data_IF_389245352159
#
_entry.id   IF_389245352159
#
_cell.length_a   1.000
_cell.length_b   1.000
_cell.length_c   1.000
_cell.angle_alpha   90.00
_cell.angle_beta   90.00
_cell.angle_gamma   90.00
#
_symmetry.space_group_name_H-M   'P 1'
#
loop_
_entity.id
_entity.type
_entity.pdbx_description
1 polymer ?
#
# COMPACT_ATOMS: atom_id res chain seq x y z
N UNK A 1 16.36 38.86 2.29
CA UNK A 1 17.08 38.40 3.48
C UNK A 1 16.20 36.72 3.69
N UNK A 2 15.86 36.01 2.93
CA UNK A 2 15.11 34.76 3.10
C UNK A 2 15.82 33.26 2.70
N UNK A 3 17.17 33.28 2.76
CA UNK A 3 18.08 31.92 2.51
C UNK A 3 18.58 31.39 3.71
N UNK A 4 18.49 32.00 4.81
CA UNK A 4 18.99 31.63 6.37
C UNK A 4 18.20 30.36 6.98
N UNK A 5 16.57 30.82 6.83
CA UNK A 5 15.69 30.24 7.27
C UNK A 5 15.57 28.31 6.81
N UNK A 6 15.64 28.09 5.42
CA UNK A 6 15.45 26.75 4.83
C UNK A 6 17.06 25.78 5.18
N UNK A 7 17.96 26.41 5.32
CA UNK A 7 19.48 25.66 5.61
C UNK A 7 19.73 25.16 7.03
N UNK A 8 18.51 25.48 7.87
CA UNK A 8 18.42 25.52 9.46
C UNK A 8 17.23 24.12 9.49
N UNK A 9 16.80 24.17 8.65
CA UNK A 9 15.42 22.49 8.42
C UNK A 9 16.79 21.08 8.38
N UNK A 10 16.65 20.13 9.37
CA UNK A 10 16.55 18.88 9.06
C UNK A 10 16.55 18.16 7.83
N UNK A 11 17.48 17.40 7.15
CA UNK A 11 16.80 16.86 5.99
C UNK A 11 16.01 15.97 5.88
N UNK A 12 15.17 15.58 4.84
CA UNK A 12 13.81 14.98 5.18
C UNK A 12 14.03 13.23 4.84
N UNK A 13 13.51 12.96 6.21
CA UNK A 13 13.48 11.62 6.34
C UNK A 13 12.71 10.56 5.82
N UNK A 14 12.28 10.14 4.58
CA UNK A 14 11.07 9.51 4.73
C UNK A 14 10.61 8.30 5.36
N UNK A 15 9.64 8.63 5.73
CA UNK A 15 8.89 7.23 7.03
C UNK A 15 9.24 5.94 6.45
N UNK A 16 9.21 5.63 5.09
CA UNK A 16 9.25 4.28 4.48
C UNK A 16 10.74 4.71 3.50
N UNK A 17 11.07 3.54 4.14
CA UNK A 17 12.58 3.29 3.13
C UNK A 17 12.23 2.90 1.31
N UNK A 18 12.87 3.44 0.76
CA UNK A 18 12.67 3.34 -1.19
C UNK A 18 12.65 1.73 -1.39
N UNK A 19 13.85 0.89 -0.83
CA UNK A 19 14.13 -0.69 -0.47
C UNK A 19 13.36 -1.22 -0.36
N UNK A 20 12.49 -0.94 0.79
CA UNK A 20 11.31 -1.98 1.33
C UNK A 20 10.00 -1.78 0.89
N UNK A 21 9.73 -0.41 -0.29
CA UNK A 21 8.49 -0.64 -0.98
C UNK A 21 8.50 -1.77 -2.16
N UNK A 22 9.23 -2.57 -2.48
CA UNK A 22 8.48 -3.52 -3.65
C UNK A 22 8.01 -4.89 -2.71
N UNK A 23 8.91 -5.02 -2.19
CA UNK A 23 8.51 -6.23 -1.23
C UNK A 23 7.07 -5.78 -0.42
N UNK A 24 6.55 -4.81 -0.15
CA UNK A 24 5.56 -4.32 0.58
C UNK A 24 4.55 -4.62 -0.23
N UNK A 25 4.76 -4.17 -1.72
CA UNK A 25 4.02 -3.91 -2.91
C UNK A 25 3.51 -5.19 -3.01
N UNK A 26 4.47 -6.13 -3.22
CA UNK A 26 4.14 -7.94 -3.46
C UNK A 26 3.57 -8.28 -2.52
N UNK A 27 3.95 -8.37 -1.41
CA UNK A 27 3.11 -8.95 -0.36
C UNK A 27 1.99 -8.52 -0.17
N UNK A 28 1.41 -7.09 -0.34
CA UNK A 28 -0.09 -6.71 -0.40
C UNK A 28 -0.91 -7.17 -1.19
N UNK A 29 0.34 -7.18 -2.78
CA UNK A 29 -0.91 -6.89 -3.76
C UNK A 29 -1.27 -9.31 -3.86
N UNK A 30 -0.40 -9.65 -3.40
CA UNK A 30 -0.12 -11.14 -3.14
C UNK A 30 -1.37 -11.56 -1.91
N UNK A 31 -1.47 -10.66 -1.30
CA UNK A 31 -2.88 -11.25 0.23
C UNK A 31 -4.03 -11.00 -0.47
N UNK A 32 -3.68 -9.25 -1.34
CA UNK A 32 -5.23 -9.35 -1.73
C UNK A 32 -5.75 -10.31 -2.66
N UNK A 33 -5.07 -10.56 -3.33
CA UNK A 33 -5.35 -11.92 -4.53
C UNK A 33 -5.58 -12.94 -3.71
N UNK A 34 -4.71 -13.13 -2.92
CA UNK A 34 -5.52 -14.56 -2.26
C UNK A 34 -6.83 -14.59 -1.66
N UNK A 35 -7.22 -13.08 -0.78
CA UNK A 35 -8.39 -12.85 0.16
C UNK A 35 -9.63 -12.79 -1.24
N UNK A 36 -9.07 -11.65 -1.95
CA UNK A 36 -10.28 -11.88 -3.28
C UNK A 36 -10.88 -13.24 -4.10
N UNK A 37 -9.69 -14.28 -3.93
CA UNK A 37 -9.85 -15.54 -4.57
C UNK A 37 -10.57 -16.10 -3.32
N UNK A 38 -10.23 -15.96 -2.64
CA UNK A 38 -11.20 -16.59 -1.09
C UNK A 38 -12.87 -16.29 -0.91
N UNK A 39 -12.86 -14.77 -1.09
CA UNK A 39 -14.17 -14.23 -1.72
C UNK A 39 -14.82 -15.04 -2.55
N UNK A 40 -14.23 -15.48 -3.93
CA UNK A 40 -14.89 -16.06 -4.73
C UNK A 40 -15.45 -17.86 -4.87
N UNK A 41 -14.88 -18.41 -3.91
CA UNK A 41 -14.95 -19.40 -3.24
C UNK A 41 -15.69 -19.48 -1.86
N UNK A 42 -16.10 -18.49 -1.33
CA UNK A 42 -16.77 -18.50 -0.15
C UNK A 42 -18.36 -18.29 -0.56
N UNK A 43 -18.91 -19.69 -0.80
CA UNK A 43 -20.30 -19.83 -0.62
C UNK A 43 -21.37 -19.46 -0.01
N UNK A 44 -21.92 -18.58 0.81
CA UNK A 44 -23.13 -17.98 0.93
C UNK A 44 -22.55 -17.72 2.61
N UNK A 45 -22.17 -16.75 2.95
CA UNK A 45 -21.59 -15.42 4.28
C UNK A 45 -21.67 -14.51 4.34
N UNK A 46 -22.81 -13.80 3.89
CA UNK A 46 -22.86 -12.18 3.75
C UNK A 46 -22.28 -10.89 4.35
N UNK A 47 -22.35 -11.73 5.72
CA UNK A 47 -21.69 -10.64 6.43
C UNK A 47 -20.23 -11.00 6.92
N UNK A 48 -19.83 -12.11 6.40
CA UNK A 48 -18.15 -12.88 6.38
C UNK A 48 -17.54 -11.89 4.84
N UNK A 49 -18.47 -12.05 3.73
CA UNK A 49 -17.96 -11.71 2.74
C UNK A 49 -17.78 -10.05 2.46
N UNK A 50 -18.26 -9.61 3.19
CA UNK A 50 -18.53 -8.34 3.68
C UNK A 50 -17.06 -7.70 4.21
N UNK A 51 -16.92 -8.18 5.25
CA UNK A 51 -15.93 -8.04 5.95
C UNK A 51 -14.74 -8.32 4.93
N UNK A 52 -14.20 -9.51 4.35
CA UNK A 52 -13.12 -9.85 3.09
C UNK A 52 -12.96 -9.34 2.31
N UNK A 53 -14.27 -8.30 1.61
CA UNK A 53 -14.25 -7.85 0.46
C UNK A 53 -13.78 -6.43 0.67
N UNK A 54 -14.01 -5.86 1.97
CA UNK A 54 -13.48 -4.22 2.38
C UNK A 54 -11.70 -4.70 3.19
N UNK A 55 -11.36 -5.91 3.46
CA UNK A 55 -9.57 -5.87 3.83
C UNK A 55 -9.06 -6.45 2.38
N UNK A 56 -9.77 -6.97 1.47
CA UNK A 56 -9.46 -7.15 0.44
C UNK A 56 -9.22 -5.92 -0.29
N UNK A 57 -10.13 -4.75 -0.66
CA UNK A 57 -10.20 -3.87 -1.35
C UNK A 57 -8.85 -2.81 -0.68
N UNK A 58 -8.87 -2.69 0.78
CA UNK A 58 -8.05 -1.98 1.31
C UNK A 58 -6.46 -2.26 1.18
N UNK A 59 -6.41 -3.73 0.99
CA UNK A 59 -5.12 -4.27 0.66
C UNK A 59 -4.74 -3.92 -0.51
N UNK A 60 -5.55 -4.17 -1.51
CA UNK A 60 -5.41 -4.20 -3.06
C UNK A 60 -5.20 -2.82 -3.04
N UNK A 61 -5.67 -1.57 -2.55
CA UNK A 61 -5.46 -0.31 -2.81
C UNK A 61 -4.55 -0.07 -2.44
N UNK A 62 -3.81 0.01 -1.18
CA UNK A 62 -2.70 -0.45 -0.29
C UNK A 62 -1.53 -0.74 -0.85
N UNK A 63 -1.56 -1.82 -1.67
CA UNK A 63 -0.05 -2.51 -2.33
C UNK A 63 -0.07 -1.70 -3.51
N UNK A 64 -1.18 -1.66 -4.63
CA UNK A 64 -0.81 -0.56 -5.77
C UNK A 64 -0.22 0.73 -5.63
N UNK A 65 -0.49 1.43 -4.36
CA UNK A 65 0.25 2.58 -4.15
C UNK A 65 1.32 2.58 -3.93
N UNK A 66 1.70 0.91 -3.24
CA UNK A 66 3.40 0.99 -3.36
C UNK A 66 3.81 0.57 -4.83
N UNK A 67 2.99 -0.20 -5.28
CA UNK A 67 3.73 -0.91 -6.94
C UNK A 67 4.02 0.69 -7.59
N UNK A 68 2.77 1.77 -7.47
CA UNK A 68 3.43 2.71 -8.23
C UNK A 68 4.36 3.41 -7.64
N UNK A 69 4.66 3.65 -6.43
CA UNK A 69 5.81 4.31 -6.15
C UNK A 69 7.22 3.72 -6.02
N UNK A 70 7.25 2.15 -6.50
CA UNK A 70 7.79 1.16 -7.08
C UNK A 70 8.43 1.62 -7.94
N UNK A 71 7.92 1.91 -8.93
CA UNK A 71 7.64 2.10 -10.56
C UNK A 71 8.23 3.55 -10.66
N UNK A 72 8.47 4.26 -9.52
CA UNK A 72 9.27 5.44 -9.59
C UNK A 72 8.35 6.56 -10.34
N UNK A 73 7.31 6.65 -10.02
CA UNK A 73 5.90 7.48 -10.11
C UNK A 73 5.64 8.24 -9.03
N UNK A 74 6.80 8.45 -8.58
CA UNK A 74 7.03 9.50 -6.94
C UNK A 74 6.41 10.98 -7.63
N UNK A 75 4.84 11.09 -7.31
CA UNK A 75 4.79 12.66 -7.41
C UNK A 75 5.00 12.91 -6.13
#
# INVERSE_FOLDING_TARGET
MTYVEVKTLPAFSPLISVEALPTIALVALLAAFALTFFLTTLSKAPAQELGVALLAAFLAGAGTVALFCTVGVYV
#
